data_IF_162273373761
#
_entry.id   IF_162273373761
#
_cell.length_a   1.000
_cell.length_b   1.000
_cell.length_c   1.000
_cell.angle_alpha   90.00
_cell.angle_beta   90.00
_cell.angle_gamma   90.00
#
_symmetry.space_group_name_H-M   'P 1'
#
loop_
_entity.id
_entity.type
_entity.pdbx_description
1 polymer ?
#
# COMPACT_ATOMS: atom_id res chain seq x y z
N UNK A 1 -10.20 6.53 10.38
CA UNK A 1 -8.97 7.26 9.34
C UNK A 1 -7.71 7.05 9.70
N UNK A 2 -6.45 6.91 9.17
CA UNK A 2 -5.59 7.40 9.99
C UNK A 2 -4.78 5.82 10.22
N UNK A 3 -5.01 4.69 9.93
CA UNK A 3 -4.46 3.08 10.03
C UNK A 3 -3.55 2.97 9.32
N UNK A 4 -2.41 2.45 10.30
CA UNK A 4 -1.16 2.45 9.17
C UNK A 4 -1.05 1.16 8.68
N UNK A 5 -0.94 0.98 7.31
CA UNK A 5 -1.14 -0.81 6.63
C UNK A 5 0.24 -0.47 5.78
N UNK A 6 0.96 -1.76 5.94
CA UNK A 6 2.12 -2.74 4.84
C UNK A 6 1.23 -2.47 3.53
N UNK A 7 2.18 -2.88 2.48
CA UNK A 7 0.66 -2.85 1.20
C UNK A 7 2.11 -4.05 0.26
N UNK A 8 1.81 -4.91 -0.64
CA UNK A 8 2.11 -6.08 -1.69
C UNK A 8 2.93 -5.50 -1.84
N UNK A 9 4.58 -5.97 -2.18
CA UNK A 9 5.83 -4.97 -2.68
C UNK A 9 5.65 -5.37 -4.25
N UNK A 10 5.11 -6.76 -4.44
CA UNK A 10 4.79 -7.09 -5.46
C UNK A 10 3.94 -6.30 -6.75
N UNK A 11 2.57 -5.60 -6.29
CA UNK A 11 1.65 -5.40 -6.49
C UNK A 11 2.16 -3.74 -7.10
N UNK A 12 3.60 -3.25 -6.64
CA UNK A 12 3.74 -1.79 -6.34
C UNK A 12 5.30 -1.76 -7.32
N UNK A 13 5.78 -2.36 -6.74
CA UNK A 13 7.06 -2.49 -7.64
C UNK A 13 7.67 -4.01 -7.99
N UNK A 14 7.10 -4.96 -8.98
CA UNK A 14 7.67 -6.18 -9.38
C UNK A 14 8.82 -6.63 -9.52
N UNK A 15 9.11 -5.33 -10.38
CA UNK A 15 10.62 -5.28 -10.53
C UNK A 15 11.78 -5.53 -9.11
N UNK A 16 11.14 -5.27 -8.10
CA UNK A 16 12.15 -5.28 -6.95
C UNK A 16 11.92 -6.07 -6.16
N UNK A 17 10.94 -6.41 -6.49
CA UNK A 17 10.70 -7.78 -4.91
C UNK A 17 10.72 -9.28 -6.02
N UNK A 18 11.79 -9.38 -6.74
CA UNK A 18 11.79 -10.59 -7.01
C UNK A 18 13.08 -11.03 -6.64
N UNK A 19 12.54 -12.23 -6.20
CA UNK A 19 13.88 -13.03 -5.25
C UNK A 19 13.19 -13.58 -3.83
N UNK A 20 14.10 -15.10 -3.81
CA UNK A 20 13.70 -16.29 -2.38
C UNK A 20 13.70 -14.69 -0.81
N UNK A 21 14.75 -13.97 -1.22
CA UNK A 21 14.58 -12.52 0.28
C UNK A 21 14.63 -11.51 -0.25
N UNK A 22 13.59 -11.03 -1.45
CA UNK A 22 12.85 -9.98 -1.19
C UNK A 22 11.98 -9.79 -0.41
N UNK A 23 11.75 -8.36 0.21
CA UNK A 23 10.33 -8.09 1.30
C UNK A 23 9.16 -8.21 0.30
N UNK A 24 8.32 -9.16 0.78
CA UNK A 24 7.13 -9.48 0.27
C UNK A 24 6.28 -7.77 0.45
N UNK A 25 5.89 -7.39 1.31
CA UNK A 25 5.43 -6.34 2.01
C UNK A 25 6.32 -4.77 1.99
N UNK A 26 6.15 -4.22 1.98
CA UNK A 26 6.46 -2.32 1.96
C UNK A 26 5.99 -1.66 2.42
N UNK A 27 6.81 -0.82 3.30
CA UNK A 27 6.49 0.74 4.28
C UNK A 27 5.15 0.83 5.09
N UNK A 28 4.90 1.60 6.20
CA UNK A 28 4.30 2.14 6.49
C UNK A 28 3.05 3.27 5.24
N UNK A 29 1.95 2.66 5.35
CA UNK A 29 0.86 3.59 4.20
C UNK A 29 0.13 3.86 5.74
N UNK A 30 -0.89 5.13 5.06
CA UNK A 30 -1.99 5.78 5.78
C UNK A 30 -2.96 5.89 5.33
N UNK A 31 -3.87 4.87 5.81
CA UNK A 31 -5.14 4.58 5.00
C UNK A 31 -6.35 6.99 5.48
N UNK A 32 -6.40 7.05 4.11
CA UNK A 32 -6.75 8.54 4.48
C UNK A 32 -8.35 8.82 3.75
N UNK A 33 -8.42 7.51 3.06
CA UNK A 33 -9.83 7.58 2.66
C UNK A 33 -10.09 6.31 2.18
N UNK A 34 -11.93 6.02 2.30
CA UNK A 34 -12.25 4.80 1.82
C UNK A 34 -13.12 5.38 0.39
N UNK A 35 -12.51 4.96 -0.68
CA UNK A 35 -13.31 4.94 -1.90
C UNK A 35 -14.20 3.93 -2.25
N UNK A 36 -13.86 2.79 -1.63
CA UNK A 36 -15.31 1.84 -2.09
C UNK A 36 -15.63 0.84 -0.84
N UNK A 37 -16.39 -0.19 -0.61
CA UNK A 37 -15.91 -1.26 0.64
C UNK A 37 -14.75 -1.65 -0.22
N UNK A 38 -13.86 -2.53 0.65
CA UNK A 38 -12.66 -3.08 0.66
C UNK A 38 -11.70 -2.45 -0.61
N UNK A 39 -11.73 -0.90 -0.56
CA UNK A 39 -10.97 -0.20 -1.50
C UNK A 39 -10.75 1.46 -1.29
N UNK A 40 -9.37 1.44 -0.88
CA UNK A 40 -8.58 2.63 -0.14
C UNK A 40 -7.56 3.49 -0.97
N UNK A 41 -8.30 4.99 -0.74
CA UNK A 41 -6.70 5.94 -0.79
C UNK A 41 -5.43 5.78 0.87
N UNK A 42 -4.03 5.65 0.03
CA UNK A 42 -3.08 5.66 0.96
C UNK A 42 -2.44 6.76 0.87
N UNK A 43 -1.53 7.31 1.66
CA UNK A 43 -0.72 8.21 1.97
C UNK A 43 0.62 7.45 2.58
N UNK A 44 1.53 8.74 2.02
CA UNK A 44 2.97 7.74 2.59
C UNK A 44 2.65 8.93 3.51
N UNK A 45 3.94 8.36 5.07
CA UNK A 45 3.82 8.72 6.24
C UNK A 45 4.65 10.84 5.84
N UNK A 46 5.01 11.23 4.77
CA UNK A 46 5.43 12.66 4.67
C UNK A 46 3.67 13.39 4.39
N UNK A 47 2.63 12.41 4.54
CA UNK A 47 1.40 13.44 4.19
C UNK A 47 1.05 13.51 3.03
N UNK A 48 1.51 12.99 1.74
CA UNK A 48 1.93 12.88 0.16
C UNK A 48 0.80 11.59 0.01
N UNK A 49 -0.50 11.98 -0.83
CA UNK A 49 -1.69 10.98 -1.67
C UNK A 49 -0.65 10.28 -2.54
N UNK A 50 -1.01 8.74 -2.04
CA UNK A 50 -0.79 8.11 -3.75
C UNK A 50 -1.81 8.29 -4.38
N UNK A 51 -1.43 8.48 -5.92
CA UNK A 51 -2.17 8.61 -7.13
C UNK A 51 -3.25 7.27 -7.05
N UNK A 52 -2.99 6.14 -6.56
CA UNK A 52 -3.56 4.53 -6.84
C UNK A 52 -4.01 4.47 -5.95
N UNK A 53 -5.44 3.91 -5.68
CA UNK A 53 -6.26 3.45 -5.06
C UNK A 53 -6.08 1.65 -4.63
N UNK A 54 -6.37 1.29 -3.46
CA UNK A 54 -5.91 -0.46 -3.18
C UNK A 54 -6.60 -0.69 -2.49
N UNK A 55 -6.94 -2.15 -3.17
CA UNK A 55 -8.06 -3.17 -2.35
C UNK A 55 -7.30 -4.02 -1.33
N UNK A 56 -7.92 -4.56 -0.15
CA UNK A 56 -7.61 -4.47 1.14
C UNK A 56 -7.09 -6.45 1.00
N UNK A 57 -7.29 -6.53 -0.10
CA UNK A 57 -6.43 -7.96 -0.44
C UNK A 57 -5.05 -7.12 -1.06
N UNK A 58 -4.27 -6.49 -1.39
CA UNK A 58 -3.22 -5.72 -1.33
C UNK A 58 -2.34 -4.90 -0.11
N UNK A 59 -3.05 -4.73 0.84
CA UNK A 59 -2.72 -4.16 2.01
C UNK A 59 -2.21 -5.75 3.15
#
# INVERSE_FOLDING_TARGET
MGDLVLRKANVSYPTRSRGKLAPNWEGPYRVVEVVREETYTLAIMEGRVLPRTWHISNL
#
